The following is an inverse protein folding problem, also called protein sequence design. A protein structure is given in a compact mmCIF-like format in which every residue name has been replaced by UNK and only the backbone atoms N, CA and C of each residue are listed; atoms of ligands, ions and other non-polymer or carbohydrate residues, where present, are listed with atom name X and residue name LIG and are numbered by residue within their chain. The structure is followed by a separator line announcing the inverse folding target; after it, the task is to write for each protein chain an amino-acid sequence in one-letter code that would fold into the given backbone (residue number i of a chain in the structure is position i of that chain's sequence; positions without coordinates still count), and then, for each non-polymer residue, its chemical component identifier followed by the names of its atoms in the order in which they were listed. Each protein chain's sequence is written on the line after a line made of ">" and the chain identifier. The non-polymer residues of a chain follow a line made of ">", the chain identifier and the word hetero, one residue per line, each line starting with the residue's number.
data_IF_712806204624
#
_entry.id   IF_712806204624
#
_cell.length_a   1.000
_cell.length_b   1.000
_cell.length_c   1.000
_cell.angle_alpha   90.00
_cell.angle_beta   90.00
_cell.angle_gamma   90.00
#
_symmetry.space_group_name_H-M   'P 1'
#
loop_
_entity.id
_entity.type
_entity.pdbx_description
1 polymer ?
#
# COMPACT_ATOMS: atom_id res chain seq x y z
N UNK A 1 -20.09 -4.22 -15.48
CA UNK A 1 -20.21 -5.53 -14.60
C UNK A 1 -19.13 -5.39 -13.74
N UNK A 2 -19.83 -5.35 -12.31
CA UNK A 2 -19.10 -5.06 -11.39
C UNK A 2 -18.08 -6.07 -10.85
N UNK A 3 -16.83 -6.00 -10.51
CA UNK A 3 -15.63 -6.42 -10.32
C UNK A 3 -16.01 -7.19 -8.72
N UNK A 4 -17.67 -7.59 -8.44
CA UNK A 4 -17.36 -8.36 -7.07
C UNK A 4 -16.31 -9.06 -6.96
N UNK A 5 -15.66 -8.29 -5.86
CA UNK A 5 -14.55 -9.11 -5.07
C UNK A 5 -14.78 -10.38 -4.13
N UNK A 6 -14.72 -11.31 -5.00
CA UNK A 6 -14.84 -12.78 -4.14
C UNK A 6 -14.24 -12.87 -2.81
N UNK A 7 -15.72 -12.89 -2.15
CA UNK A 7 -15.83 -13.45 -0.33
C UNK A 7 -14.55 -13.93 0.05
N UNK A 8 -14.33 -15.52 -0.99
CA UNK A 8 -13.51 -16.38 -1.10
C UNK A 8 -11.69 -15.56 -0.99
N UNK A 9 -11.06 -15.16 -2.18
CA UNK A 9 -10.57 -14.46 -2.26
C UNK A 9 -9.94 -13.21 -1.31
N UNK A 10 -10.88 -12.60 -0.79
CA UNK A 10 -10.69 -11.72 0.83
C UNK A 10 -10.43 -12.41 1.81
N UNK A 11 -11.11 -13.38 2.20
CA UNK A 11 -10.56 -14.11 3.26
C UNK A 11 -8.90 -15.26 2.96
N UNK A 12 -8.70 -15.47 2.24
CA UNK A 12 -7.67 -16.05 1.84
C UNK A 12 -6.37 -14.92 1.78
N UNK A 13 -6.33 -13.48 1.39
CA UNK A 13 -5.15 -12.71 1.58
C UNK A 13 -5.24 -12.76 2.98
N UNK A 14 -6.40 -12.21 3.78
CA UNK A 14 -6.60 -11.86 5.06
C UNK A 14 -5.84 -13.07 6.09
N UNK A 15 -6.13 -14.32 5.61
CA UNK A 15 -5.24 -15.49 6.51
C UNK A 15 -3.68 -15.23 6.43
N UNK A 16 -3.55 -14.98 4.60
CA UNK A 16 -2.03 -14.70 4.34
C UNK A 16 -1.19 -13.73 5.00
N UNK A 17 -1.60 -12.86 5.28
CA UNK A 17 -1.59 -11.37 5.87
C UNK A 17 -1.36 -11.41 7.10
N UNK A 18 -2.48 -12.66 8.27
CA UNK A 18 -2.15 -12.57 9.44
C UNK A 18 -1.34 -13.82 9.96
N UNK A 19 -1.14 -15.09 9.06
CA UNK A 19 -0.03 -15.76 8.99
C UNK A 19 1.57 -15.48 8.74
N UNK A 20 1.68 -14.42 7.99
CA UNK A 20 2.94 -14.06 7.57
C UNK A 20 2.70 -11.86 7.89
N UNK A 21 2.77 -11.32 9.15
CA UNK A 21 2.58 -10.27 9.22
C UNK A 21 4.47 -9.75 8.74
N UNK A 22 5.61 -10.54 8.99
CA UNK A 22 6.88 -9.90 8.42
C UNK A 22 6.74 -9.37 7.20
N UNK A 23 5.81 -10.50 6.12
CA UNK A 23 6.16 -10.59 4.39
C UNK A 23 5.43 -9.27 4.36
N UNK A 24 4.29 -8.82 5.02
CA UNK A 24 3.93 -7.26 4.83
C UNK A 24 4.68 -6.57 4.97
N UNK A 25 5.19 -6.32 5.96
CA UNK A 25 6.31 -5.28 6.51
C UNK A 25 7.46 -5.34 5.12
N UNK A 26 7.47 -6.18 5.29
CA UNK A 26 9.43 -6.40 3.72
C UNK A 26 8.19 -5.78 2.63
N UNK A 27 7.13 -6.23 2.15
CA UNK A 27 6.45 -5.48 0.95
C UNK A 27 6.33 -4.12 0.90
N UNK A 28 5.94 -3.30 1.82
CA UNK A 28 5.75 -2.26 2.01
C UNK A 28 6.72 -1.43 2.33
N UNK A 29 8.08 -1.80 2.77
CA UNK A 29 9.35 -1.53 2.97
C UNK A 29 10.31 -0.39 2.07
N UNK A 30 10.00 -0.76 0.34
CA UNK A 30 10.50 0.34 -0.45
C UNK A 30 8.82 1.51 -0.17
N UNK A 31 8.14 1.55 0.01
CA UNK A 31 7.08 2.69 0.50
C UNK A 31 7.53 3.52 1.73
N UNK A 32 7.98 2.78 2.84
CA UNK A 32 7.94 3.25 4.12
C UNK A 32 9.62 3.93 4.06
N UNK A 33 10.61 3.63 2.91
CA UNK A 33 11.95 4.21 3.13
C UNK A 33 11.60 5.16 2.23
N UNK A 34 11.07 5.39 1.01
CA UNK A 34 10.95 6.42 0.03
C UNK A 34 9.83 7.51 0.74
N UNK A 35 9.06 7.26 1.64
CA UNK A 35 8.30 7.98 2.67
C UNK A 35 9.55 9.24 3.65
N UNK A 36 10.23 7.96 4.74
CA UNK A 36 11.44 8.28 5.42
C UNK A 36 11.96 9.34 4.78
N UNK A 37 12.28 9.12 3.31
CA UNK A 37 13.52 10.17 3.19
C UNK A 37 12.89 11.58 2.16
N UNK A 38 11.69 11.52 1.76
CA UNK A 38 10.47 12.54 1.47
C UNK A 38 10.80 13.24 3.01
N UNK A 39 10.15 12.61 3.88
CA UNK A 39 10.18 13.66 5.38
C UNK A 39 11.72 13.94 6.01
N UNK A 40 12.52 13.36 5.54
CA UNK A 40 13.87 13.93 6.42
C UNK A 40 14.50 14.79 5.18
N UNK A 41 14.04 14.82 3.93
CA UNK A 41 14.54 16.61 3.01
C UNK A 41 13.34 17.39 3.24
N UNK A 42 11.75 17.10 3.33
CA UNK A 42 11.65 18.66 3.03
C UNK A 42 10.41 18.61 4.47
N UNK A 43 9.24 17.68 4.69
CA UNK A 43 8.37 18.34 5.90
C UNK A 43 7.41 17.14 6.40
N UNK A 44 6.96 16.54 7.02
CA UNK A 44 5.77 15.70 7.16
C UNK A 44 4.67 15.64 6.52
N UNK A 45 4.12 16.69 6.52
CA UNK A 45 3.04 17.57 5.41
C UNK A 45 3.32 16.88 3.88
N UNK A 46 4.71 17.65 3.74
CA UNK A 46 4.90 17.32 2.25
C UNK A 46 5.03 15.93 2.05
N UNK A 47 5.74 15.06 2.74
CA UNK A 47 5.72 13.66 2.77
C UNK A 47 4.29 12.83 2.57
N UNK A 48 3.40 13.29 3.56
CA UNK A 48 2.05 12.55 3.36
C UNK A 48 1.27 13.03 2.33
N UNK A 49 1.46 14.33 1.50
CA UNK A 49 0.79 14.55 0.94
C UNK A 49 1.13 14.02 -0.76
N UNK A 50 2.38 13.76 -1.02
CA UNK A 50 3.11 12.72 -1.90
C UNK A 50 3.12 11.43 -1.85
N UNK A 51 3.59 10.87 -0.84
CA UNK A 51 2.89 9.75 -0.02
C UNK A 51 1.05 9.11 -0.76
N UNK A 52 0.46 10.03 -0.18
CA UNK A 52 -1.08 9.75 -0.84
C UNK A 52 -1.42 9.91 -2.10
N UNK A 53 -0.53 10.71 -3.14
CA UNK A 53 -0.72 10.85 -4.42
C UNK A 53 0.11 9.50 -4.73
N UNK A 54 1.00 10.11 -4.89
CA UNK A 54 1.99 8.10 -5.34
C UNK A 54 1.04 6.79 -5.08
N UNK A 55 0.67 6.97 -3.37
CA UNK A 55 0.43 5.28 -2.85
C UNK A 55 -1.27 5.42 -3.11
N UNK A 56 -2.06 6.25 -3.74
CA UNK A 56 -3.16 6.25 -4.31
C UNK A 56 -3.23 6.45 -6.09
N UNK A 57 -2.48 7.03 -6.68
CA UNK A 57 -2.35 6.37 -7.59
C UNK A 57 -1.83 5.08 -8.37
N UNK A 58 -0.75 4.73 -7.40
CA UNK A 58 -0.41 3.10 -7.85
C UNK A 58 -1.50 2.39 -7.44
N UNK A 59 -2.74 2.36 -6.39
CA UNK A 59 -3.81 1.80 -5.96
C UNK A 59 -4.58 1.79 -6.79
N UNK A 60 -4.95 2.90 -7.84
CA UNK A 60 -5.72 3.56 -8.64
C UNK A 60 -5.15 2.42 -10.11
N UNK A 61 -3.70 2.72 -10.43
CA UNK A 61 -3.67 1.61 -11.70
C UNK A 61 -3.48 0.35 -11.40
N UNK A 62 -3.31 -0.23 -9.99
CA UNK A 62 -3.64 -1.50 -9.72
C UNK A 62 -5.21 -2.02 -10.13
N UNK A 63 -6.06 -1.04 -9.15
CA UNK A 63 -7.38 -1.74 -9.37
C UNK A 63 -8.09 -1.36 -10.44
N UNK A 64 -7.49 -0.35 -11.66
CA UNK A 64 -7.95 -0.57 -12.86
C UNK A 64 -7.46 -1.49 -14.04
N UNK A 65 -6.76 -2.08 -13.07
CA UNK A 65 -6.26 -3.40 -14.55
C UNK A 65 -6.98 -4.80 -13.84
#
# INVERSE_FOLDING_TARGET
>A
MGREIDPARRNAVRQTVAAHPGLVVFALSPAIVVFGVLWLLTNFWLALIVGLVVGGGAAWTLLRR
#
